data_IF_763647380633
#
_entry.id   IF_763647380633
#
_cell.length_a   1.000
_cell.length_b   1.000
_cell.length_c   1.000
_cell.angle_alpha   90.00
_cell.angle_beta   90.00
_cell.angle_gamma   90.00
#
_symmetry.space_group_name_H-M   'P 1'
#
loop_
_entity.id
_entity.type
_entity.pdbx_description
1 polymer ?
#
# COMPACT_ATOMS: atom_id res chain seq x y z
N UNK A 1 -20.71 -2.22 -1.42
CA UNK A 1 -19.89 -2.43 -1.89
C UNK A 1 -19.23 -3.96 -1.84
N UNK A 2 -19.54 -4.65 -1.69
CA UNK A 2 -18.94 -6.34 -1.53
C UNK A 2 -19.88 -6.90 -2.58
N UNK A 3 -20.11 -6.34 -4.08
CA UNK A 3 -20.56 -7.27 -5.37
C UNK A 3 -19.44 -6.97 -6.46
N UNK A 4 -18.84 -7.38 -6.98
CA UNK A 4 -17.94 -7.78 -8.11
C UNK A 4 -16.13 -7.03 -7.14
N UNK A 5 -16.11 -8.05 -6.02
CA UNK A 5 -14.71 -7.98 -5.75
C UNK A 5 -13.85 -8.14 -6.77
N UNK A 6 -12.76 -7.75 -7.24
CA UNK A 6 -11.01 -7.89 -7.53
C UNK A 6 -10.79 -8.44 -6.65
N UNK A 7 -9.96 -9.55 -7.47
CA UNK A 7 -9.41 -10.66 -6.63
C UNK A 7 -7.52 -10.83 -7.38
N UNK A 8 -6.74 -11.86 -6.77
CA UNK A 8 -5.54 -12.09 -7.37
C UNK A 8 -5.53 -12.48 -8.87
N UNK A 9 -7.04 -13.47 -9.41
CA UNK A 9 -6.49 -14.15 -10.74
C UNK A 9 -7.20 -12.70 -11.74
N UNK A 10 -7.84 -11.74 -11.09
CA UNK A 10 -7.97 -10.63 -12.24
C UNK A 10 -6.70 -9.80 -12.47
N UNK A 11 -5.41 -9.78 -10.98
CA UNK A 11 -4.47 -9.30 -11.42
C UNK A 11 -3.84 -10.20 -12.39
N UNK A 12 -4.01 -11.75 -12.14
CA UNK A 12 -2.93 -12.99 -12.88
C UNK A 12 -3.18 -12.95 -14.70
N UNK A 13 -4.19 -12.58 -15.03
CA UNK A 13 -4.83 -12.34 -16.14
C UNK A 13 -4.01 -11.50 -17.14
N UNK A 14 -3.20 -10.74 -16.28
CA UNK A 14 -2.35 -9.85 -16.96
C UNK A 14 -1.41 -10.61 -17.38
N UNK A 15 -0.67 -11.18 -17.02
CA UNK A 15 0.78 -11.99 -17.00
C UNK A 15 0.48 -12.92 -17.86
N UNK A 16 -0.82 -13.63 -17.90
CA UNK A 16 -1.30 -14.91 -18.82
C UNK A 16 -1.77 -13.95 -20.16
N UNK A 17 -2.57 -13.03 -20.16
CA UNK A 17 -3.39 -12.20 -21.43
C UNK A 17 -2.34 -10.95 -22.51
N UNK A 18 -1.44 -11.92 -23.48
CA UNK A 18 -0.82 -10.38 -24.60
C UNK A 18 -1.79 -9.52 -24.92
N UNK A 19 -3.44 -9.22 -25.05
CA UNK A 19 -4.22 -8.66 -25.45
C UNK A 19 -4.05 -7.57 -24.21
N UNK A 20 -3.63 -6.12 -24.66
CA UNK A 20 -3.86 -4.76 -24.05
C UNK A 20 -5.84 -4.51 -23.67
N UNK A 21 -5.80 -3.69 -22.72
CA UNK A 21 -7.19 -3.74 -22.07
C UNK A 21 -7.70 -4.24 -20.84
N UNK A 22 -6.13 -4.56 -20.16
CA UNK A 22 -6.52 -4.98 -19.13
C UNK A 22 -7.32 -4.18 -17.66
N UNK A 23 -6.65 -2.64 -18.04
CA UNK A 23 -7.57 -1.39 -17.24
C UNK A 23 -8.83 -1.53 -17.62
N UNK A 24 -9.23 -1.88 -18.54
CA UNK A 24 -10.38 -1.70 -19.02
C UNK A 24 -11.65 -3.08 -18.48
N UNK A 25 -10.90 -4.27 -18.25
CA UNK A 25 -11.48 -4.95 -17.74
C UNK A 25 -11.42 -5.10 -16.41
N UNK A 26 -10.50 -4.47 -15.82
CA UNK A 26 -10.36 -4.30 -14.06
C UNK A 26 -11.67 -3.58 -13.73
N UNK A 27 -12.03 -2.45 -14.62
CA UNK A 27 -12.84 -1.38 -14.20
C UNK A 27 -14.18 -1.88 -14.33
N UNK A 28 -14.35 -2.75 -15.69
CA UNK A 28 -15.44 -3.82 -15.96
C UNK A 28 -15.63 -4.36 -14.73
N UNK A 29 -15.13 -5.39 -14.13
CA UNK A 29 -15.28 -6.25 -12.61
C UNK A 29 -15.75 -5.34 -11.46
N UNK A 30 -15.41 -4.09 -11.35
CA UNK A 30 -15.26 -3.34 -10.43
C UNK A 30 -16.68 -2.48 -10.22
N UNK A 31 -17.46 -1.98 -9.34
CA UNK A 31 -18.22 -0.83 -8.97
C UNK A 31 -17.53 0.34 -8.08
N UNK A 32 -17.79 1.43 -8.48
CA UNK A 32 -17.58 2.62 -8.33
C UNK A 32 -18.95 2.83 -7.04
N UNK A 33 -18.42 2.94 -6.15
CA UNK A 33 -18.53 3.20 -4.74
C UNK A 33 -19.90 4.28 -4.91
N UNK A 34 -20.98 3.88 -4.36
CA UNK A 34 -21.61 4.54 -4.83
C UNK A 34 -23.20 4.78 -3.49
N UNK A 35 -23.57 5.66 -3.10
CA UNK A 35 -24.72 5.96 -1.91
C UNK A 35 -25.76 7.12 -2.48
N UNK A 36 -27.32 6.85 -2.67
CA UNK A 36 -28.56 7.80 -3.26
C UNK A 36 -28.48 9.03 -2.23
N UNK A 37 -27.65 9.16 -0.75
CA UNK A 37 -28.35 9.87 0.04
C UNK A 37 -26.79 10.78 1.21
N UNK A 38 -25.68 10.44 -0.06
CA UNK A 38 -24.77 10.92 0.44
C UNK A 38 -24.28 10.43 2.04
N UNK A 39 -24.82 9.38 2.67
CA UNK A 39 -24.57 9.04 4.17
C UNK A 39 -23.55 7.84 4.02
N UNK A 40 -22.63 7.56 4.19
CA UNK A 40 -22.40 6.38 3.88
C UNK A 40 -21.79 5.60 5.98
N UNK A 41 -22.41 5.54 6.09
CA UNK A 41 -22.70 4.73 7.50
C UNK A 41 -22.95 3.20 7.79
N UNK A 42 -23.09 2.54 6.17
CA UNK A 42 -23.57 1.32 6.54
C UNK A 42 -21.95 0.02 7.00
N UNK A 43 -21.64 -0.64 7.60
CA UNK A 43 -20.75 -1.51 8.14
C UNK A 43 -19.67 -1.74 6.89
N UNK A 44 -20.77 -1.84 5.78
CA UNK A 44 -20.02 -2.83 4.18
C UNK A 44 -19.56 -1.24 3.66
N UNK A 45 -19.69 -0.43 4.29
CA UNK A 45 -18.77 1.04 3.30
C UNK A 45 -17.67 1.48 4.13
N UNK A 46 -17.44 1.51 5.39
CA UNK A 46 -16.14 1.86 6.03
C UNK A 46 -14.82 2.21 5.73
N UNK A 47 -14.15 0.36 4.91
CA UNK A 47 -13.45 0.16 4.13
C UNK A 47 -13.48 1.67 3.06
N UNK A 48 -14.18 1.69 2.57
CA UNK A 48 -14.04 2.70 1.10
C UNK A 48 -13.96 3.92 1.77
N UNK A 49 -14.57 4.56 2.66
CA UNK A 49 -14.67 5.47 3.58
C UNK A 49 -13.31 6.01 3.90
N UNK A 50 -13.01 5.13 4.80
CA UNK A 50 -11.15 5.29 5.32
C UNK A 50 -10.56 5.59 3.93
N UNK A 51 -10.40 4.21 2.70
CA UNK A 51 -9.38 4.32 1.45
C UNK A 51 -9.48 6.22 1.14
N UNK A 52 -11.41 6.47 1.00
CA UNK A 52 -11.30 7.56 0.28
C UNK A 52 -10.45 9.06 0.95
N UNK A 53 -11.08 8.46 2.33
CA UNK A 53 -10.46 9.96 2.87
C UNK A 53 -9.42 9.90 3.23
N UNK A 54 -8.40 8.68 3.28
CA UNK A 54 -6.96 8.55 3.39
C UNK A 54 -6.43 9.08 2.04
N UNK A 55 -6.75 8.74 1.22
CA UNK A 55 -5.60 8.74 -0.27
C UNK A 55 -6.03 9.96 -0.76
N UNK A 56 -7.31 10.87 -0.49
CA UNK A 56 -7.42 12.46 -0.19
C UNK A 56 -6.21 13.27 0.46
N UNK A 57 -6.30 12.58 2.00
CA UNK A 57 -5.24 13.45 2.56
C UNK A 57 -3.98 13.64 2.16
N UNK A 58 -3.28 11.87 1.55
CA UNK A 58 -2.13 11.92 1.03
C UNK A 58 -1.94 12.84 0.02
N UNK A 59 -2.88 12.42 -1.04
CA UNK A 59 -2.72 13.63 -2.13
C UNK A 59 -2.35 15.27 -1.63
N UNK A 60 -3.50 15.49 -0.72
CA UNK A 60 -3.36 16.79 -0.25
C UNK A 60 -1.88 17.19 0.59
N UNK A 61 -1.44 16.28 1.05
CA UNK A 61 0.00 16.49 1.77
C UNK A 61 0.77 16.36 0.44
N UNK A 62 1.04 15.62 -0.66
CA UNK A 62 2.03 15.63 -1.71
C UNK A 62 1.80 16.92 -1.85
N UNK A 63 0.76 17.90 -2.63
CA UNK A 63 0.21 19.04 -2.91
C UNK A 63 0.64 20.09 -2.34
N UNK A 64 0.64 20.21 -1.15
CA UNK A 64 0.16 21.38 -0.05
C UNK A 64 1.41 21.41 0.47
N UNK A 65 2.51 20.21 0.31
CA UNK A 65 3.73 20.40 1.49
C UNK A 65 4.76 20.35 0.43
N UNK A 66 4.44 19.13 -0.86
CA UNK A 66 5.54 18.94 -1.73
C UNK A 66 5.35 19.82 -3.13
N UNK A 67 4.62 20.74 -2.72
CA UNK A 67 4.26 21.68 -4.53
C UNK A 67 4.14 20.57 -5.54
N UNK A 68 3.62 18.67 -5.02
CA UNK A 68 3.36 17.96 -6.39
C UNK A 68 1.98 17.97 -6.75
N UNK A 69 1.77 17.95 -7.96
CA UNK A 69 0.55 17.63 -8.28
C UNK A 69 -0.31 15.65 -8.78
N UNK A 70 -0.21 15.29 -7.58
CA UNK A 70 -0.87 13.92 -7.99
C UNK A 70 0.76 13.25 -8.80
N UNK A 71 0.18 11.84 -8.91
CA UNK A 71 1.25 10.96 -8.35
C UNK A 71 2.51 11.02 -9.83
N UNK A 72 2.06 11.79 -11.17
CA UNK A 72 2.65 11.63 -11.80
C UNK A 72 3.61 13.36 -12.18
N UNK A 73 2.76 13.94 -10.95
CA UNK A 73 2.98 15.17 -10.82
C UNK A 73 2.11 16.12 -11.91
N UNK A 74 1.57 15.91 -12.72
CA UNK A 74 0.66 16.38 -13.78
C UNK A 74 -1.22 16.18 -13.52
N UNK A 75 -1.09 16.10 -12.38
CA UNK A 75 -3.09 15.81 -12.07
C UNK A 75 -3.88 14.43 -12.11
N UNK A 76 -2.94 13.68 -12.50
CA UNK A 76 -3.30 12.11 -12.86
C UNK A 76 -4.60 11.69 -11.98
N UNK A 77 -5.86 11.04 -12.23
CA UNK A 77 -6.65 10.44 -11.41
C UNK A 77 -6.15 9.50 -10.49
N UNK A 78 -6.04 9.23 -9.08
CA UNK A 78 -5.60 8.21 -8.34
C UNK A 78 -6.91 7.42 -8.15
N UNK A 79 -6.61 6.01 -8.38
CA UNK A 79 -7.67 4.72 -7.89
C UNK A 79 -7.00 4.09 -7.02
N UNK A 80 -8.17 3.51 -6.13
CA UNK A 80 -8.24 2.80 -4.82
C UNK A 80 -8.88 2.03 -4.99
N UNK A 81 -8.98 0.32 -4.73
CA UNK A 81 -9.77 -0.99 -5.17
C UNK A 81 -9.94 -1.06 -3.35
N UNK A 82 -10.96 -0.97 -3.15
CA UNK A 82 -11.17 -1.91 -1.56
C UNK A 82 -11.39 -3.20 -1.70
N UNK A 83 -11.96 -4.13 -0.50
CA UNK A 83 -12.34 -5.54 -0.41
C UNK A 83 -11.51 -6.10 -1.78
N UNK A 84 -10.29 -5.76 -1.82
CA UNK A 84 -9.58 -6.96 -2.99
C UNK A 84 -9.57 -8.06 -1.77
N UNK A 85 -9.73 -8.65 -3.19
CA UNK A 85 -9.57 -10.52 -2.18
C UNK A 85 -10.35 -10.40 -0.96
N UNK A 86 -10.70 -12.03 -0.68
CA UNK A 86 -11.35 -12.58 0.62
C UNK A 86 -10.15 -12.98 1.86
N UNK A 87 -9.81 -12.14 2.88
CA UNK A 87 -9.10 -12.13 4.22
C UNK A 87 -7.45 -11.86 3.83
N UNK A 88 -7.34 -11.10 2.49
CA UNK A 88 -6.21 -10.69 2.26
C UNK A 88 -5.65 -9.34 3.35
N UNK A 89 -4.62 -9.99 4.27
CA UNK A 89 -3.88 -9.45 5.02
C UNK A 89 -2.47 -8.91 3.86
N UNK A 90 -2.79 -7.88 3.15
CA UNK A 90 -1.86 -6.99 2.39
C UNK A 90 -2.59 -5.57 1.62
N UNK A 91 -1.89 -5.09 1.26
CA UNK A 91 -2.33 -3.49 0.62
C UNK A 91 -1.16 -3.63 -0.65
N UNK A 92 -1.16 -3.10 -1.61
CA UNK A 92 0.13 -2.59 -2.60
C UNK A 92 -0.13 -1.83 -3.60
N UNK A 93 0.46 -0.92 -4.25
CA UNK A 93 0.36 -0.27 -5.61
C UNK A 93 0.86 -1.78 -6.37
N UNK A 94 0.37 -1.34 -7.94
CA UNK A 94 0.27 -1.81 -9.14
C UNK A 94 0.55 -0.85 -10.27
N UNK A 95 1.81 -1.12 -10.27
CA UNK A 95 1.90 0.12 -11.56
C UNK A 95 2.10 0.36 -13.11
N UNK A 96 1.09 -1.16 -13.26
CA UNK A 96 0.44 -1.51 -14.52
C UNK A 96 -1.19 -1.13 -15.05
N UNK A 97 -1.47 -1.28 -13.30
CA UNK A 97 -2.77 -0.58 -13.24
C UNK A 97 -3.21 0.93 -12.86
N UNK A 98 -1.43 1.34 -12.45
CA UNK A 98 -2.00 2.61 -11.50
C UNK A 98 -2.97 2.91 -10.64
N UNK A 99 -2.51 2.00 -9.82
CA UNK A 99 -3.93 1.46 -9.07
C UNK A 99 -3.02 1.20 -7.51
N UNK A 100 -3.75 1.52 -6.45
CA UNK A 100 -3.79 0.70 -5.11
C UNK A 100 -5.16 -0.30 -4.71
N UNK A 101 -4.60 -1.08 -4.08
CA UNK A 101 -5.30 -2.46 -3.94
C UNK A 101 -5.07 -2.75 -2.23
N UNK A 102 -6.34 -2.62 -1.44
CA UNK A 102 -6.80 -2.61 -0.05
C UNK A 102 -7.42 -4.11 0.27
N UNK A 103 -6.98 -5.03 1.04
CA UNK A 103 -7.44 -6.35 1.37
C UNK A 103 -8.85 -5.87 2.53
N UNK A 104 -9.27 -6.61 3.29
CA UNK A 104 -10.15 -6.34 4.16
C UNK A 104 -9.09 -6.85 5.67
N UNK A 105 -8.00 -7.04 5.29
CA UNK A 105 -7.03 -7.90 6.58
C UNK A 105 -7.41 -9.51 6.83
N UNK A 106 -7.19 -10.27 7.35
CA UNK A 106 -6.87 -11.70 7.74
C UNK A 106 -6.99 -11.82 8.72
N UNK A 107 -7.86 -10.63 9.65
CA UNK A 107 -8.21 -11.41 10.78
C UNK A 107 -7.45 -11.73 12.15
N UNK A 108 -6.37 -11.54 11.47
CA UNK A 108 -5.01 -12.14 12.66
C UNK A 108 -3.81 -11.51 12.72
N UNK A 109 -3.45 -11.06 11.80
CA UNK A 109 -2.28 -10.47 12.06
C UNK A 109 -2.50 -8.77 11.03
N UNK A 110 -3.78 -8.62 10.58
CA UNK A 110 -3.88 -7.31 9.62
C UNK A 110 -5.55 -7.50 10.04
N UNK A 111 -5.80 -5.91 10.70
CA UNK A 111 -7.40 -5.82 9.79
C UNK A 111 -7.67 -4.81 8.77
N UNK A 112 -8.82 -4.14 8.42
CA UNK A 112 -8.59 -3.63 7.17
C UNK A 112 -7.77 -2.71 7.17
N UNK A 113 -6.33 -2.51 6.01
CA UNK A 113 -5.90 -1.68 5.79
C UNK A 113 -5.81 -0.16 5.71
N UNK A 114 -7.04 -0.61 4.10
CA UNK A 114 -7.47 1.42 3.97
C UNK A 114 -7.39 2.13 5.58
N UNK A 115 -7.72 1.90 6.21
CA UNK A 115 -7.99 2.77 7.64
C UNK A 115 -6.53 3.06 8.27
N UNK A 116 -5.41 2.81 8.00
CA UNK A 116 -4.21 2.84 8.84
C UNK A 116 -3.46 4.32 7.58
N UNK A 117 -3.93 5.45 7.78
CA UNK A 117 -3.78 6.42 6.90
C UNK A 117 -1.64 6.36 6.01
N UNK A 118 -1.38 5.90 7.61
CA UNK A 118 0.64 6.25 6.98
C UNK A 118 0.39 4.55 5.66
N UNK A 119 -0.69 3.59 6.01
CA UNK A 119 -0.41 2.12 4.90
C UNK A 119 -0.86 3.20 3.64
N UNK A 120 -1.66 3.81 3.77
CA UNK A 120 -2.67 4.71 2.41
C UNK A 120 -1.52 5.55 1.74
N UNK A 121 -0.58 6.14 2.46
CA UNK A 121 -0.16 6.98 2.22
C UNK A 121 1.40 6.20 1.28
N UNK A 122 2.04 5.18 2.22
CA UNK A 122 2.65 4.62 1.68
C UNK A 122 2.45 3.25 0.31
N UNK A 123 1.34 3.20 0.12
CA UNK A 123 0.72 2.88 -1.07
C UNK A 123 0.77 4.12 -2.32
N UNK A 124 0.16 5.20 -1.93
CA UNK A 124 0.56 6.15 -2.68
C UNK A 124 1.69 6.84 -3.15
N UNK A 125 2.83 6.33 -2.29
CA UNK A 125 4.29 7.01 -2.60
C UNK A 125 4.92 5.89 -3.40
N UNK A 126 4.40 4.58 -3.92
CA UNK A 126 4.96 3.84 -4.13
C UNK A 126 4.35 3.97 -5.94
N UNK A 127 3.34 4.51 -6.23
CA UNK A 127 2.80 5.29 -7.26
C UNK A 127 3.71 6.70 -7.43
N UNK A 128 4.06 7.20 -6.43
CA UNK A 128 5.33 8.66 -6.62
C UNK A 128 6.04 7.88 -7.06
N UNK A 129 7.04 7.04 -6.74
CA UNK A 129 7.91 6.60 -7.20
C UNK A 129 8.16 5.84 -8.65
N UNK A 130 6.87 4.95 -8.59
CA UNK A 130 6.82 4.33 -10.29
C UNK A 130 7.14 5.78 -11.13
N UNK A 131 6.07 6.86 -10.95
CA UNK A 131 6.04 7.83 -12.10
C UNK A 131 7.59 8.86 -11.57
N UNK A 132 8.44 8.94 -11.19
CA UNK A 132 9.40 9.60 -10.68
C UNK A 132 10.57 8.87 -11.01
N UNK A 133 11.16 8.70 -9.89
CA UNK A 133 12.79 7.75 -9.84
C UNK A 133 12.54 6.35 -10.35
N UNK A 134 11.27 5.41 -10.71
CA UNK A 134 11.06 3.75 -10.87
C UNK A 134 12.17 3.17 -10.39
N UNK A 135 12.41 3.43 -9.12
CA UNK A 135 13.27 2.34 -8.54
C UNK A 135 12.65 0.74 -8.64
N UNK A 136 13.65 0.08 -8.95
CA UNK A 136 13.43 -1.22 -9.29
C UNK A 136 13.41 -1.98 -7.67
N UNK A 137 12.45 -2.97 -8.06
CA UNK A 137 11.48 -3.03 -6.54
C UNK A 137 12.11 -4.54 -6.32
N UNK A 138 13.53 -5.01 -5.83
CA UNK A 138 14.21 -5.78 -5.93
C UNK A 138 15.33 -5.14 -5.42
N UNK A 139 16.35 -5.68 -3.93
CA UNK A 139 17.45 -5.36 -3.38
C UNK A 139 17.10 -4.46 -2.76
N UNK A 140 18.47 -3.73 -2.68
CA UNK A 140 18.91 -2.05 -2.28
C UNK A 140 17.92 -0.76 -2.94
N UNK A 141 17.34 -0.93 -4.25
CA UNK A 141 16.75 -0.55 -4.99
C UNK A 141 15.13 -0.67 -4.46
N UNK A 142 14.61 -1.87 -4.22
CA UNK A 142 13.51 -2.15 -3.23
C UNK A 142 13.44 -1.76 -2.01
N UNK A 143 14.30 -1.92 -1.48
CA UNK A 143 14.53 -1.06 -0.18
C UNK A 143 14.37 -0.02 0.23
N UNK A 144 15.38 0.79 -0.85
CA UNK A 144 14.80 2.40 -1.07
C UNK A 144 13.97 2.59 -1.28
N UNK A 145 13.04 2.06 -2.54
CA UNK A 145 11.36 2.20 -2.50
C UNK A 145 10.35 1.73 -1.39
N UNK A 146 10.26 0.72 -0.53
CA UNK A 146 10.29 0.62 0.71
C UNK A 146 9.87 1.73 1.90
N UNK A 147 11.65 2.16 2.28
CA UNK A 147 11.81 3.20 3.10
C UNK A 147 11.55 4.17 2.78
N UNK A 148 11.38 4.62 1.17
CA UNK A 148 10.64 6.21 0.87
C UNK A 148 9.26 6.15 1.07
N UNK A 149 8.25 4.86 0.59
CA UNK A 149 7.18 4.96 0.98
C UNK A 149 6.55 4.97 2.37
N UNK A 150 7.74 4.52 3.54
CA UNK A 150 7.33 4.23 4.87
C UNK A 150 7.57 5.89 5.31
N UNK A 151 8.66 6.50 5.30
CA UNK A 151 9.35 7.67 5.56
C UNK A 151 7.75 8.40 4.65
N UNK A 152 7.01 8.27 3.66
CA UNK A 152 5.90 9.28 3.37
C UNK A 152 4.90 9.37 4.10
N UNK A 153 5.01 7.35 4.15
CA UNK A 153 3.41 7.42 5.19
C UNK A 153 3.58 7.57 6.51
N UNK A 154 4.22 8.07 6.95
CA UNK A 154 4.88 8.71 8.69
C UNK A 154 4.10 9.90 8.61
N UNK A 155 5.35 10.64 7.19
CA UNK A 155 5.08 12.30 6.96
C UNK A 155 3.84 12.50 7.14
N UNK A 156 2.63 11.65 6.07
CA UNK A 156 1.67 11.97 5.98
C UNK A 156 0.59 12.17 7.24
N UNK A 157 0.87 11.21 8.48
CA UNK A 157 0.32 10.61 9.44
C UNK A 157 0.95 11.94 10.07
N UNK A 158 1.77 11.88 10.53
CA UNK A 158 2.70 13.49 11.23
C UNK A 158 2.50 12.18 12.68
N UNK A 159 1.95 11.37 12.98
CA UNK A 159 1.82 10.75 14.54
C UNK A 159 2.88 9.95 15.52
N UNK A 160 3.13 9.44 14.57
CA UNK A 160 4.57 8.24 15.41
C UNK A 160 5.42 7.81 14.51
N UNK A 161 6.58 7.10 14.61
CA UNK A 161 7.33 6.79 13.47
C UNK A 161 7.08 4.95 13.63
N UNK A 162 5.90 4.53 13.94
CA UNK A 162 5.49 2.83 13.70
C UNK A 162 4.41 3.30 12.66
N UNK A 163 4.58 1.40 11.83
CA UNK A 163 3.92 1.57 10.68
C UNK A 163 2.88 0.52 10.52
N UNK A 164 1.94 0.86 9.79
CA UNK A 164 0.71 0.29 9.90
C UNK A 164 -0.26 0.33 11.41
N UNK A 165 -0.27 1.21 12.51
CA UNK A 165 0.14 0.38 14.00
C UNK A 165 -1.64 0.35 14.21
N UNK A 166 -2.38 1.71 13.59
CA UNK A 166 -3.66 1.63 13.01
C UNK A 166 -4.44 0.20 12.63
N UNK A 167 -3.91 -0.41 11.73
CA UNK A 167 -4.24 -1.69 11.29
C UNK A 167 -3.91 -3.02 11.68
N UNK A 168 -2.56 -2.99 12.31
CA UNK A 168 -1.62 -3.98 13.03
C UNK A 168 -2.49 -5.05 14.36
N UNK A 169 -2.20 -5.90 14.44
CA UNK A 169 -2.81 -6.54 15.50
C UNK A 169 -1.80 -7.20 15.99
N UNK A 170 -1.06 -6.85 17.07
CA UNK A 170 -0.06 -7.30 17.83
C UNK A 170 -0.41 -8.63 19.01
N UNK A 171 0.17 -9.14 18.84
CA UNK A 171 0.68 -11.05 19.02
C UNK A 171 1.79 -11.32 19.53
N UNK A 172 1.99 -12.22 20.37
CA UNK A 172 3.42 -12.82 21.06
C UNK A 172 4.24 -13.60 19.74
N UNK A 173 3.38 -14.34 18.64
CA UNK A 173 4.10 -14.79 17.76
C UNK A 173 4.44 -13.35 16.57
N UNK A 174 3.12 -12.78 16.19
CA UNK A 174 3.84 -11.61 15.02
C UNK A 174 4.56 -10.85 15.45
N UNK A 175 4.83 -10.13 16.83
CA UNK A 175 5.44 -9.00 17.52
C UNK A 175 4.59 -7.46 17.85
N UNK A 176 5.03 -6.90 18.19
CA UNK A 176 4.27 -5.99 18.97
C UNK A 176 4.11 -4.49 17.72
N UNK A 177 4.84 -4.32 16.70
CA UNK A 177 4.80 -3.53 15.55
C UNK A 177 5.09 -4.46 14.09
N UNK A 178 4.22 -3.32 13.53
CA UNK A 178 4.95 -4.08 11.88
C UNK A 178 5.76 -3.86 11.30
N UNK A 179 6.19 -2.47 11.34
CA UNK A 179 8.00 -1.87 11.79
C UNK A 179 7.88 -1.09 11.95
N UNK A 180 9.16 -0.29 12.82
CA UNK A 180 8.82 0.81 13.37
C UNK A 180 10.90 1.66 12.99
N UNK A 181 10.23 2.84 12.32
CA UNK A 181 11.31 3.54 11.70
C UNK A 181 12.66 4.34 12.93
N UNK A 182 11.90 4.50 13.78
CA UNK A 182 12.80 4.83 15.35
C UNK A 182 13.84 3.74 16.06
N UNK A 183 12.72 2.75 15.95
CA UNK A 183 13.86 1.09 16.58
C UNK A 183 13.37 0.22 15.36
N UNK A 184 13.70 0.12 14.27
CA UNK A 184 13.83 -0.81 13.23
C UNK A 184 13.96 -2.34 13.87
N UNK A 185 14.71 -2.60 14.83
CA UNK A 185 14.59 -3.90 15.81
C UNK A 185 13.80 -4.89 16.21
N UNK A 186 12.57 -3.29 16.72
CA UNK A 186 11.12 -3.65 17.20
C UNK A 186 10.23 -4.13 15.78
N UNK A 187 10.49 -3.78 14.59
CA UNK A 187 9.78 -4.69 13.69
C UNK A 187 10.88 -5.77 12.68
N UNK A 188 11.74 -6.16 13.62
CA UNK A 188 13.06 -7.46 13.15
C UNK A 188 13.46 -7.02 12.00
N UNK A 189 14.08 -5.90 11.40
CA UNK A 189 14.45 -5.10 10.51
C UNK A 189 16.02 -4.73 10.97
N UNK A 190 16.80 -4.88 10.13
CA UNK A 190 18.16 -4.17 10.39
C UNK A 190 18.35 -2.83 10.37
N UNK A 191 19.19 -1.90 11.12
CA UNK A 191 19.09 -0.68 11.51
C UNK A 191 20.53 -0.05 10.91
N UNK A 192 21.19 -1.06 10.36
CA UNK A 192 22.57 -0.62 9.98
C UNK A 192 23.44 -1.28 8.56
N UNK A 193 23.81 -1.08 7.81
CA UNK A 193 24.37 -1.63 6.70
C UNK A 193 25.52 -3.05 6.95
N UNK A 194 26.17 -3.10 8.09
CA UNK A 194 26.31 -3.75 8.58
C UNK A 194 25.81 -4.92 8.82
N UNK A 195 24.38 -4.98 8.87
CA UNK A 195 23.63 -6.50 9.46
C UNK A 195 22.25 -6.27 7.78
N UNK A 196 23.10 -5.41 6.97
CA UNK A 196 22.31 -5.98 5.49
C UNK A 196 22.47 -7.41 5.29
N UNK A 197 20.61 -7.75 5.14
CA UNK A 197 20.71 -8.98 4.49
C UNK A 197 20.52 -9.21 2.81
N UNK A 198 21.38 -10.29 2.81
CA UNK A 198 21.76 -10.91 0.77
C UNK A 198 20.68 -12.25 1.00
N UNK A 199 19.72 -11.94 0.44
CA UNK A 199 18.68 -12.38 0.20
C UNK A 199 18.50 -13.03 -1.49
N UNK A 200 18.20 -14.11 -2.06
CA UNK A 200 17.83 -14.47 -3.27
C UNK A 200 16.83 -13.32 -3.52
N UNK A 201 16.58 -13.32 -5.05
CA UNK A 201 15.17 -12.41 -5.55
C UNK A 201 14.33 -13.26 -6.19
N UNK A 202 13.61 -13.70 -5.11
CA UNK A 202 12.26 -14.28 -5.26
C UNK A 202 11.26 -13.76 -4.07
N UNK A 203 9.99 -13.78 -4.69
CA UNK A 203 8.52 -13.61 -3.62
C UNK A 203 9.05 -14.45 -2.10
N UNK A 204 9.08 -15.71 -2.21
CA UNK A 204 9.54 -16.65 -1.00
C UNK A 204 10.82 -15.57 -0.23
N UNK A 205 11.58 -14.97 -0.72
CA UNK A 205 12.86 -14.07 -0.36
C UNK A 205 12.99 -12.50 -0.45
N UNK A 206 11.47 -12.23 -0.42
CA UNK A 206 10.89 -10.27 -0.31
C UNK A 206 11.68 -9.96 -1.86
N UNK A 207 12.10 -10.78 -2.61
CA UNK A 207 12.80 -9.61 -3.88
C UNK A 207 13.94 -9.37 -3.95
N UNK A 208 14.60 -10.09 -2.89
CA UNK A 208 16.25 -9.76 -2.14
C UNK A 208 16.11 -8.86 -0.66
N UNK A 209 14.98 -9.58 -0.04
CA UNK A 209 14.33 -8.41 1.30
C UNK A 209 14.04 -6.89 1.13
N UNK A 210 13.24 -6.58 0.29
CA UNK A 210 13.01 -5.08 0.02
C UNK A 210 12.10 -4.79 1.47
N UNK A 211 11.31 -5.29 2.18
CA UNK A 211 10.53 -4.95 2.88
C UNK A 211 11.23 -4.99 4.34
N UNK A 212 12.71 -6.30 4.39
CA UNK A 212 13.53 -6.01 5.50
C UNK A 212 14.60 -4.86 5.63
N UNK A 213 15.13 -5.01 4.50
CA UNK A 213 16.36 -4.12 4.71
C UNK A 213 16.29 -2.58 5.11
N UNK A 214 14.44 -2.26 4.26
CA UNK A 214 14.24 -0.90 4.41
C UNK A 214 14.96 -0.20 5.46
N UNK A 215 14.26 -0.86 7.13
CA UNK A 215 14.83 -0.20 8.11
C UNK A 215 16.16 0.17 8.36
N UNK A 216 17.13 -0.10 7.45
CA UNK A 216 18.70 0.47 7.23
C UNK A 216 18.88 2.25 6.72
N UNK A 217 17.81 2.38 6.07
CA UNK A 217 17.42 3.61 5.58
C UNK A 217 16.86 4.79 6.17
#
# INVERSE_FOLDING_TARGET
>A
DLKNQVDLDDLNDFYDSPKGGHNEELMRRSELVSNSNNNFVDDNQVNSVDAYANMAKSYDYYKNKLSRNSLDNKGMNIKGFVHFDKNLGNAFWVGEYDSMFFGDGDGVRLSPLAKALDIVGHELSHGVTNKASNLKYEKESGALNESFSDIMGTAIEGKNFEIGEDCWIPTWFYGEVMRDMKDPSRGRQPAHMKNFRKLPVDRDNDWGGVHINSGII
#
